data_IF_782036897317
#
_entry.id   IF_782036897317
#
_cell.length_a   1.000
_cell.length_b   1.000
_cell.length_c   1.000
_cell.angle_alpha   90.00
_cell.angle_beta   90.00
_cell.angle_gamma   90.00
#
_symmetry.space_group_name_H-M   'P 1'
#
loop_
_entity.id
_entity.type
_entity.pdbx_description
1 polymer ?
#
# COMPACT_ATOMS: atom_id res chain seq x y z
N UNK A 1 -15.70 15.74 14.64
CA UNK A 1 -16.28 15.04 13.66
C UNK A 1 -14.96 13.39 13.29
N UNK A 2 -15.32 12.33 13.83
CA UNK A 2 -14.62 11.30 13.72
C UNK A 2 -13.81 11.05 12.29
N UNK A 3 -13.01 11.81 11.46
CA UNK A 3 -12.18 11.20 10.77
C UNK A 3 -12.43 9.81 10.57
N UNK A 4 -13.00 9.06 9.71
CA UNK A 4 -13.34 7.64 9.12
C UNK A 4 -11.79 7.64 8.26
N UNK A 5 -10.98 7.04 8.51
CA UNK A 5 -9.85 6.71 7.42
C UNK A 5 -10.43 6.12 5.85
N UNK A 6 -11.07 7.09 5.38
CA UNK A 6 -11.44 6.80 4.24
C UNK A 6 -10.51 6.59 2.97
N UNK A 7 -9.92 5.43 2.97
CA UNK A 7 -9.08 4.92 1.91
C UNK A 7 -9.62 5.92 0.95
N UNK A 8 -8.71 6.46 -0.22
CA UNK A 8 -8.88 7.05 -1.16
C UNK A 8 -8.68 5.95 -2.16
N UNK A 9 -9.12 5.85 -3.35
CA UNK A 9 -9.18 5.11 -4.54
C UNK A 9 -7.79 5.12 -5.13
N UNK A 10 -7.42 4.18 -5.55
CA UNK A 10 -5.86 4.34 -6.27
C UNK A 10 -5.57 3.99 -7.80
N UNK A 11 -6.08 5.05 -8.40
CA UNK A 11 -6.26 4.85 -9.90
C UNK A 11 -5.42 4.15 -10.72
N UNK A 12 -3.55 4.09 -10.32
CA UNK A 12 -3.04 3.66 -11.20
C UNK A 12 -2.81 1.72 -11.01
N UNK A 13 -3.65 2.12 -9.66
CA UNK A 13 -4.17 0.01 -9.45
C UNK A 13 -5.38 -0.31 -10.28
N UNK A 14 -5.70 0.35 -10.95
CA UNK A 14 -7.16 0.47 -12.07
C UNK A 14 -6.53 -0.73 -12.99
N UNK A 15 -7.66 -2.12 -13.40
CA UNK A 15 -7.35 -2.69 -14.15
C UNK A 15 -6.89 -2.02 -15.47
N UNK A 16 -7.87 -0.78 -15.89
CA UNK A 16 -7.33 -0.43 -17.14
C UNK A 16 -5.97 0.29 -16.88
N UNK A 17 -5.31 0.72 -16.36
CA UNK A 17 -4.21 1.50 -16.46
C UNK A 17 -3.18 0.49 -16.22
N UNK A 18 -3.45 -0.48 -15.80
CA UNK A 18 -2.53 -1.71 -15.59
C UNK A 18 -2.67 -2.27 -17.07
N UNK A 19 -3.51 -2.52 -17.52
CA UNK A 19 -3.70 -3.48 -19.11
C UNK A 19 -2.88 -2.41 -20.27
N UNK A 20 -2.97 -0.90 -19.82
CA UNK A 20 -2.54 -0.15 -20.94
C UNK A 20 -1.07 -0.03 -20.42
N UNK A 21 -0.59 -0.20 -19.42
CA UNK A 21 1.02 0.39 -18.69
C UNK A 21 1.73 -1.28 -19.59
N UNK A 22 0.81 -1.97 -19.34
CA UNK A 22 1.35 -3.43 -19.89
C UNK A 22 1.65 -3.57 -20.96
N UNK A 23 0.70 -2.97 -21.90
CA UNK A 23 0.19 -3.51 -23.36
C UNK A 23 1.43 -2.18 -23.92
N UNK A 24 2.00 -1.42 -23.70
CA UNK A 24 2.66 -0.27 -24.03
C UNK A 24 3.96 -0.98 -24.10
N UNK A 25 4.13 -1.90 -23.24
CA UNK A 25 5.61 -2.74 -22.84
C UNK A 25 5.88 -4.08 -23.39
N UNK A 26 4.93 -4.36 -24.64
CA UNK A 26 4.83 -5.16 -25.46
C UNK A 26 4.38 -6.81 -24.71
N UNK A 27 3.63 -7.15 -23.45
CA UNK A 27 2.85 -7.91 -22.73
C UNK A 27 1.41 -8.04 -23.50
N UNK A 28 1.19 -9.02 -22.72
CA UNK A 28 -0.71 -9.26 -23.37
C UNK A 28 -1.46 -9.33 -22.29
N UNK A 29 -1.48 -9.03 -21.29
CA UNK A 29 -1.98 -9.06 -20.29
C UNK A 29 -3.89 -9.22 -20.62
N UNK A 30 -4.75 -9.97 -19.74
CA UNK A 30 -6.06 -9.76 -20.50
C UNK A 30 -7.18 -8.43 -20.15
N UNK A 31 -7.78 -8.33 -21.47
CA UNK A 31 -8.59 -7.22 -21.43
C UNK A 31 -9.37 -6.67 -19.95
N UNK A 32 -9.22 -5.76 -19.45
CA UNK A 32 -10.31 -5.36 -18.53
C UNK A 32 -11.43 -5.94 -18.82
N UNK A 33 -12.12 -6.05 -19.42
CA UNK A 33 -13.58 -6.36 -20.12
C UNK A 33 -13.38 -7.46 -19.58
N UNK A 34 -14.46 -8.23 -18.38
CA UNK A 34 -14.74 -9.82 -17.76
C UNK A 34 -13.53 -9.78 -17.27
N UNK A 35 -12.20 -9.21 -16.63
CA UNK A 35 -11.12 -9.68 -16.32
C UNK A 35 -11.60 -9.94 -14.41
N UNK A 36 -10.76 -11.19 -13.81
CA UNK A 36 -10.67 -11.26 -12.58
C UNK A 36 -9.61 -10.45 -11.96
N UNK A 37 -10.22 -9.67 -10.80
CA UNK A 37 -9.39 -9.15 -10.13
C UNK A 37 -9.27 -9.56 -8.40
N UNK A 38 -8.19 -9.49 -7.93
CA UNK A 38 -8.47 -9.39 -6.29
C UNK A 38 -7.53 -8.53 -5.69
N UNK A 39 -7.78 -7.69 -4.84
CA UNK A 39 -7.29 -7.03 -3.61
C UNK A 39 -6.88 -7.67 -2.64
N UNK A 40 -5.37 -8.16 -1.80
CA UNK A 40 -5.27 -8.52 -0.71
C UNK A 40 -5.29 -7.17 0.41
N UNK A 41 -5.53 -7.37 1.40
CA UNK A 41 -5.84 -6.07 2.22
C UNK A 41 -6.83 -5.15 1.92
N UNK A 42 -7.84 -5.71 1.70
CA UNK A 42 -8.86 -4.42 0.49
C UNK A 42 -9.05 -3.42 2.26
N UNK A 43 -9.03 -3.61 3.08
CA UNK A 43 -9.75 -2.91 4.10
C UNK A 43 -11.22 -2.74 3.88
N UNK A 44 -11.99 -1.07 3.84
CA UNK A 44 -13.10 -0.70 3.64
C UNK A 44 -13.91 -1.00 2.13
N UNK A 45 -13.36 -1.55 1.37
CA UNK A 45 -13.26 -1.84 -0.15
C UNK A 45 -13.45 -0.58 -1.02
N UNK A 46 -12.75 0.55 -0.39
CA UNK A 46 -12.80 1.87 -0.79
C UNK A 46 -12.19 2.17 -2.56
N UNK A 47 -11.28 1.10 -2.83
CA UNK A 47 -10.91 0.65 -4.10
C UNK A 47 -11.22 -0.20 -4.85
N UNK A 48 -11.86 -0.90 -4.80
CA UNK A 48 -12.71 -1.80 -4.96
C UNK A 48 -14.23 -1.78 -5.73
N UNK A 49 -15.05 -0.99 -4.87
CA UNK A 49 -16.02 -0.89 -4.96
C UNK A 49 -15.92 0.10 -6.14
N UNK A 50 -15.02 1.63 -6.58
CA UNK A 50 -15.99 2.57 -7.79
C UNK A 50 -15.09 1.47 -8.96
N UNK A 51 -14.46 0.35 -8.85
CA UNK A 51 -13.84 -0.33 -9.98
C UNK A 51 -15.17 -1.09 -10.51
N UNK A 52 -15.61 -1.80 -9.63
CA UNK A 52 -16.67 -2.92 -9.81
C UNK A 52 -18.14 -2.13 -10.05
N UNK A 53 -17.86 -1.18 -9.73
CA UNK A 53 -19.35 0.02 -10.46
C UNK A 53 -18.87 -0.23 -11.89
N UNK A 54 -18.29 0.73 -12.09
CA UNK A 54 -17.75 0.94 -13.33
C UNK A 54 -17.39 -0.21 -14.38
N UNK A 55 -17.57 -1.30 -13.88
CA UNK A 55 -16.66 -2.56 -14.55
C UNK A 55 -17.36 -3.66 -14.21
N UNK A 56 -18.99 -3.77 -14.47
CA UNK A 56 -20.58 -4.27 -14.28
C UNK A 56 -19.43 -6.15 -14.79
N UNK A 57 -18.65 -6.06 -15.84
CA UNK A 57 -18.56 -6.95 -16.92
C UNK A 57 -17.32 -8.29 -16.07
N UNK A 58 -16.93 -7.03 -15.24
CA UNK A 58 -15.10 -7.96 -14.46
C UNK A 58 -15.68 -8.23 -12.76
N UNK A 59 -14.84 -8.90 -12.53
CA UNK A 59 -15.06 -9.67 -11.32
C UNK A 59 -14.23 -9.33 -10.36
N UNK A 60 -15.09 -8.62 -9.13
CA UNK A 60 -13.51 -8.37 -8.13
C UNK A 60 -13.87 -9.55 -6.81
N UNK A 61 -12.40 -9.86 -6.15
CA UNK A 61 -12.21 -10.01 -4.75
C UNK A 61 -11.09 -9.37 -4.25
N UNK A 62 -11.69 -8.74 -2.82
CA UNK A 62 -11.15 -8.15 -1.65
C UNK A 62 -10.60 -9.32 -0.78
N UNK A 63 -9.75 -9.82 -0.05
CA UNK A 63 -9.53 -9.99 0.73
C UNK A 63 -9.11 -8.96 2.18
N UNK A 64 -9.89 -9.17 3.35
CA UNK A 64 -9.42 -8.20 4.53
C UNK A 64 -9.17 -9.31 5.66
N UNK A 65 -8.55 -9.22 6.82
CA UNK A 65 -8.15 -9.87 7.94
C UNK A 65 -8.85 -8.94 9.01
N UNK A 66 -8.89 -7.72 8.89
CA UNK A 66 -9.46 -6.80 10.00
C UNK A 66 -11.31 -6.88 9.82
N UNK A 67 -11.70 -6.13 10.91
CA UNK A 67 -12.72 -5.55 10.82
C UNK A 67 -13.39 -5.00 9.45
N UNK A 68 -13.07 -3.88 8.98
CA UNK A 68 -13.00 -3.20 8.00
C UNK A 68 -13.94 -3.96 6.63
N UNK A 69 -13.46 -5.13 7.01
CA UNK A 69 -14.05 -5.89 5.80
C UNK A 69 -15.82 -5.72 5.40
N UNK A 70 -15.98 -5.58 6.99
CA UNK A 70 -18.00 -5.13 7.18
C UNK A 70 -18.46 -3.86 6.68
N UNK A 71 -17.34 -3.06 6.55
CA UNK A 71 -17.91 -1.95 5.91
C UNK A 71 -17.59 -2.26 4.12
N UNK A 72 -16.74 -2.65 3.92
CA UNK A 72 -16.74 -3.01 2.55
C UNK A 72 -17.75 -3.50 2.21
N UNK A 73 -18.15 -5.44 2.69
CA UNK A 73 -19.19 -5.67 2.83
C UNK A 73 -20.86 -4.67 2.39
N UNK A 74 -20.91 -4.09 3.26
CA UNK A 74 -22.10 -3.01 3.36
C UNK A 74 -22.19 -2.08 2.21
N UNK A 75 -20.92 -1.32 2.02
CA UNK A 75 -20.66 -0.43 0.61
C UNK A 75 -21.00 -1.50 -0.45
N UNK A 76 -20.82 -2.68 -0.60
CA UNK A 76 -21.16 -3.52 -1.85
C UNK A 76 -22.84 -3.71 -2.04
N UNK A 77 -23.23 -3.93 -0.49
CA UNK A 77 -25.25 -3.98 -0.44
C UNK A 77 -25.64 -2.89 -1.03
N UNK A 78 -25.00 -1.68 -0.07
CA UNK A 78 -25.53 -0.64 -0.15
C UNK A 78 -25.71 0.05 -2.05
N UNK A 79 -24.52 -0.19 -2.61
CA UNK A 79 -24.49 0.27 -3.92
C UNK A 79 -25.18 -0.91 -4.98
N UNK A 80 -25.84 -2.38 -4.35
CA UNK A 80 -26.13 -2.79 -5.13
C UNK A 80 -25.18 -3.84 -6.19
N UNK A 81 -24.60 -4.08 -5.64
CA UNK A 81 -23.17 -4.56 -6.52
C UNK A 81 -22.88 -5.98 -6.48
N UNK A 82 -23.08 -6.67 -7.52
CA UNK A 82 -22.98 -8.12 -7.52
C UNK A 82 -21.92 -8.72 -8.12
N UNK A 83 -20.75 -8.45 -8.24
CA UNK A 83 -19.73 -8.46 -9.37
C UNK A 83 -18.59 -8.13 -8.59
N UNK A 84 -18.62 -7.45 -7.01
CA UNK A 84 -17.80 -7.85 -6.48
C UNK A 84 -17.75 -8.50 -4.61
N UNK A 85 -16.68 -9.63 -4.75
CA UNK A 85 -17.01 -10.25 -3.57
C UNK A 85 -16.28 -10.18 -2.36
N UNK A 86 -16.05 -9.64 -0.72
CA UNK A 86 -15.38 -9.30 -0.32
C UNK A 86 -14.93 -10.62 1.31
N UNK A 87 -13.84 -11.42 1.04
CA UNK A 87 -13.89 -12.66 1.85
C UNK A 87 -12.85 -11.59 3.39
N UNK A 88 -13.48 -12.25 4.31
CA UNK A 88 -12.79 -12.26 5.33
C UNK A 88 -12.12 -12.97 5.63
N UNK A 89 -10.79 -12.64 6.44
CA UNK A 89 -10.16 -14.17 6.74
C UNK A 89 -8.57 -13.55 6.24
N UNK A 90 -7.72 -14.55 6.09
CA UNK A 90 -6.09 -14.66 5.93
C UNK A 90 -6.18 -15.40 4.49
N UNK A 91 -4.52 -15.18 3.89
CA UNK A 91 -4.22 -15.93 2.75
C UNK A 91 -4.86 -16.78 2.18
N UNK A 92 -4.78 -18.01 3.43
CA UNK A 92 -5.33 -19.32 3.18
C UNK A 92 -7.02 -19.15 2.79
N UNK A 93 -8.15 -18.27 2.94
CA UNK A 93 -9.16 -17.91 2.49
C UNK A 93 -9.31 -17.45 0.97
N UNK A 94 -7.98 -17.17 0.36
CA UNK A 94 -8.17 -17.12 -0.85
C UNK A 94 -7.30 -18.05 -1.77
N UNK A 95 -6.83 -18.87 -1.13
CA UNK A 95 -6.44 -20.69 -1.00
C UNK A 95 -7.34 -21.38 -1.58
N UNK A 96 -7.97 -21.47 -0.61
CA UNK A 96 -9.31 -22.14 -0.50
C UNK A 96 -10.10 -21.70 -1.75
N UNK A 97 -10.11 -20.65 -2.40
CA UNK A 97 -11.36 -20.28 -3.78
C UNK A 97 -10.64 -21.37 -4.77
N UNK A 98 -9.38 -21.73 -4.82
CA UNK A 98 -9.23 -22.68 -5.95
C UNK A 98 -8.95 -21.29 -7.31
N UNK A 99 -9.04 -19.99 -7.25
CA UNK A 99 -9.24 -18.98 -7.98
C UNK A 99 -7.70 -18.72 -8.92
N UNK A 100 -7.66 -17.95 -9.92
CA UNK A 100 -7.02 -17.34 -10.65
C UNK A 100 -7.41 -15.71 -11.05
N UNK A 101 -6.28 -15.25 -11.06
CA UNK A 101 -6.93 -13.98 -11.52
C UNK A 101 -5.74 -13.30 -12.09
N UNK A 102 -6.51 -12.57 -13.20
CA UNK A 102 -5.98 -11.57 -14.89
C UNK A 102 -5.09 -10.35 -13.97
N UNK A 103 -5.80 -9.85 -12.32
CA UNK A 103 -4.83 -8.63 -12.30
C UNK A 103 -4.61 -9.38 -10.17
N UNK A 104 -3.70 -8.66 -9.39
CA UNK A 104 -3.80 -8.83 -8.56
C UNK A 104 -3.19 -7.41 -7.91
N UNK A 105 -3.81 -7.04 -6.58
CA UNK A 105 -3.60 -5.69 -6.37
C UNK A 105 -3.14 -5.60 -4.98
N UNK A 106 -2.20 -5.22 -4.50
CA UNK A 106 -1.43 -5.48 -2.79
C UNK A 106 -1.07 -3.81 -2.82
N UNK A 107 -1.82 -2.93 -2.07
CA UNK A 107 -1.40 -1.91 -2.01
C UNK A 107 -1.97 -1.23 -0.47
N UNK A 108 -0.78 -0.60 -0.15
CA UNK A 108 -0.68 0.39 1.18
C UNK A 108 -0.74 -0.85 2.53
N UNK A 109 -0.34 -2.02 1.94
CA UNK A 109 -0.15 -3.00 3.22
C UNK A 109 1.07 -3.30 3.55
N UNK A 110 2.50 -2.98 2.11
CA UNK A 110 3.40 -4.18 2.57
C UNK A 110 4.44 -3.45 3.82
N UNK A 111 4.30 -2.44 3.80
CA UNK A 111 5.08 -1.62 4.55
C UNK A 111 4.58 -1.70 6.15
N UNK A 112 3.37 -2.05 6.66
CA UNK A 112 2.82 -2.26 7.39
C UNK A 112 2.75 -3.88 8.46
N UNK A 113 3.24 -4.79 7.52
CA UNK A 113 3.15 -6.33 7.80
C UNK A 113 4.79 -6.74 7.83
N UNK A 114 5.02 -8.21 9.33
CA UNK A 114 6.39 -8.70 9.05
C UNK A 114 7.11 -9.13 7.83
N UNK A 115 8.60 -9.16 7.52
CA UNK A 115 9.06 -9.82 6.56
C UNK A 115 8.37 -10.74 6.21
N UNK A 116 7.93 -11.74 7.39
CA UNK A 116 7.37 -12.93 6.65
C UNK A 116 6.04 -12.94 6.03
N UNK A 117 5.07 -11.79 6.76
CA UNK A 117 4.35 -11.78 6.31
C UNK A 117 4.34 -11.35 4.95
N UNK A 118 5.19 -10.21 4.71
CA UNK A 118 5.10 -9.73 3.07
C UNK A 118 5.88 -11.08 2.11
N UNK A 119 6.43 -11.79 2.35
CA UNK A 119 6.90 -12.71 2.03
C UNK A 119 5.60 -14.26 1.48
N UNK A 120 5.11 -14.09 2.23
CA UNK A 120 3.64 -14.75 2.18
C UNK A 120 2.52 -14.18 1.13
N UNK A 121 2.61 -12.99 1.17
CA UNK A 121 1.69 -11.99 0.51
C UNK A 121 2.05 -12.45 -1.12
N UNK A 122 3.53 -12.04 -1.13
CA UNK A 122 3.88 -12.18 -2.76
C UNK A 122 3.96 -13.71 -2.79
N UNK A 123 3.82 -14.57 -2.46
CA UNK A 123 3.97 -16.24 -2.76
C UNK A 123 2.54 -16.48 -3.32
N UNK A 124 1.36 -15.73 -2.41
CA UNK A 124 -0.15 -16.15 -2.33
C UNK A 124 -0.57 -15.30 -4.21
N UNK A 125 0.21 -14.49 -4.34
CA UNK A 125 -0.03 -13.22 -5.12
C UNK A 125 0.39 -13.68 -6.52
N UNK A 126 1.36 -14.09 -6.38
CA UNK A 126 2.22 -15.40 -7.68
C UNK A 126 1.86 -16.47 -7.81
N UNK A 127 1.02 -17.40 -7.15
CA UNK A 127 0.39 -19.18 -7.15
C UNK A 127 -1.37 -18.18 -7.73
N UNK A 128 -1.40 -17.27 -7.35
CA UNK A 128 -3.06 -17.23 -7.89
C UNK A 128 -2.91 -16.05 -9.13
N UNK A 129 -1.74 -16.11 -9.53
CA UNK A 129 -1.80 -14.87 -10.93
C UNK A 129 -2.12 -16.07 -11.97
N UNK A 130 -2.92 -15.08 -13.31
CA UNK A 130 -2.57 -15.68 -14.46
C UNK A 130 -1.22 -15.59 -14.63
N UNK A 131 -0.75 -16.75 -15.97
CA UNK A 131 0.39 -16.67 -16.54
C UNK A 131 0.59 -15.28 -17.16
N UNK A 132 -0.60 -14.34 -17.67
CA UNK A 132 -0.29 -13.46 -18.33
C UNK A 132 -0.90 -11.94 -17.37
N UNK A 133 -0.93 -12.55 -15.93
CA UNK A 133 -1.42 -11.81 -15.38
C UNK A 133 -0.44 -10.62 -14.99
N UNK A 134 -1.21 -9.31 -14.27
CA UNK A 134 -0.69 -8.41 -13.75
C UNK A 134 -0.58 -8.31 -12.19
N UNK A 135 0.90 -8.15 -11.26
CA UNK A 135 0.78 -7.72 -10.06
C UNK A 135 0.87 -6.42 -10.06
N UNK A 136 0.24 -5.52 -9.42
CA UNK A 136 0.20 -4.23 -8.70
C UNK A 136 0.85 -4.35 -7.17
N UNK A 137 1.90 -3.43 -7.22
CA UNK A 137 2.44 -3.57 -6.18
C UNK A 137 2.63 -1.95 -5.43
N UNK A 138 1.95 -1.08 -4.73
CA UNK A 138 2.82 -0.23 -3.81
C UNK A 138 3.54 -0.29 -2.57
N UNK A 139 4.32 0.58 -2.56
CA UNK A 139 5.14 0.81 -1.34
C UNK A 139 5.59 1.84 -1.16
N UNK A 140 5.74 2.40 0.23
CA UNK A 140 7.04 3.36 0.80
C UNK A 140 8.14 2.92 0.80
N UNK A 141 8.83 3.68 0.09
CA UNK A 141 10.13 3.67 -0.49
C UNK A 141 11.01 3.80 0.78
N UNK A 142 12.21 3.13 1.39
CA UNK A 142 13.54 3.15 2.43
C UNK A 142 13.57 4.52 2.63
N UNK A 143 14.21 5.06 2.03
CA UNK A 143 14.70 6.93 1.50
C UNK A 143 13.57 7.36 2.01
N UNK A 144 12.19 7.49 1.95
CA UNK A 144 10.91 8.21 2.14
C UNK A 144 10.89 7.41 3.52
N UNK A 145 10.77 6.76 4.36
CA UNK A 145 10.38 6.66 5.22
C UNK A 145 11.57 6.46 6.22
N UNK A 146 12.69 7.03 6.26
CA UNK A 146 14.23 7.10 7.36
C UNK A 146 13.24 8.12 7.88
N UNK A 147 13.49 9.75 7.76
CA UNK A 147 13.05 10.47 8.88
C UNK A 147 12.03 10.24 9.70
N UNK A 148 10.65 9.43 9.57
CA UNK A 148 9.71 9.05 10.00
C UNK A 148 10.18 7.88 10.69
N UNK A 149 10.84 7.10 10.70
CA UNK A 149 11.60 5.85 11.38
C UNK A 149 12.56 6.51 12.19
N UNK A 150 13.63 7.48 12.51
CA UNK A 150 14.10 8.49 13.41
C UNK A 150 13.11 9.04 14.34
N UNK A 151 12.36 9.65 13.86
CA UNK A 151 11.09 10.24 14.81
C UNK A 151 10.25 9.23 15.16
N UNK A 152 9.84 7.96 15.34
CA UNK A 152 9.42 7.29 15.91
C UNK A 152 10.11 6.30 16.67
N UNK A 153 11.45 6.09 16.65
CA UNK A 153 12.43 5.41 17.48
C UNK A 153 12.81 6.52 18.58
N UNK A 154 12.79 7.94 18.34
CA UNK A 154 13.00 9.35 19.44
C UNK A 154 11.54 9.20 20.51
N UNK A 155 10.39 8.94 19.56
CA UNK A 155 8.93 8.43 20.20
C UNK A 155 8.82 7.76 21.39
N UNK A 156 9.06 6.12 20.65
CA UNK A 156 8.85 5.22 21.33
C UNK A 156 10.03 5.03 22.69
N UNK A 157 11.10 5.65 22.38
CA UNK A 157 11.82 5.49 23.52
C UNK A 157 11.26 6.70 24.61
N UNK A 158 10.94 7.69 24.68
CA UNK A 158 10.70 8.45 25.44
C UNK A 158 8.98 8.52 25.86
N UNK A 159 8.37 7.84 25.49
CA UNK A 159 6.98 7.50 26.21
C UNK A 159 6.99 6.09 26.36
N UNK A 160 8.02 5.39 25.83
CA UNK A 160 8.07 3.96 26.31
C UNK A 160 7.76 3.24 28.01
N UNK A 161 8.39 4.20 28.56
CA UNK A 161 8.28 3.96 30.19
C UNK A 161 6.88 4.17 30.98
N UNK A 162 5.77 5.29 30.27
CA UNK A 162 4.65 5.84 30.31
C UNK A 162 3.58 5.09 30.81
N UNK A 163 3.17 4.95 32.08
CA UNK A 163 2.21 3.88 31.66
C UNK A 163 0.74 3.67 31.57
N UNK A 164 0.07 4.85 31.15
CA UNK A 164 -1.29 4.59 30.20
C UNK A 164 -0.79 5.54 29.06
N UNK A 165 -1.79 5.56 27.80
CA UNK A 165 -1.81 5.82 26.71
C UNK A 165 -1.86 7.25 26.81
N UNK A 166 -3.17 8.05 28.10
CA UNK A 166 -3.14 9.14 27.99
C UNK A 166 -1.58 9.86 28.08
N UNK A 167 -1.12 9.84 29.03
CA UNK A 167 0.46 10.07 29.36
C UNK A 167 1.43 10.32 27.89
N UNK A 168 1.09 9.11 27.23
CA UNK A 168 1.91 8.93 25.94
C UNK A 168 1.75 9.54 24.77
N UNK A 169 0.12 9.59 24.88
CA UNK A 169 -0.37 10.91 23.98
C UNK A 169 0.11 12.54 23.68
N UNK A 170 -0.09 12.43 25.14
CA UNK A 170 0.52 14.21 25.95
C UNK A 170 1.77 13.97 25.39
N UNK A 171 2.53 13.38 26.04
CA UNK A 171 4.35 13.11 25.62
C UNK A 171 4.54 13.20 24.31
N UNK A 172 3.48 12.10 23.31
CA UNK A 172 3.96 12.39 21.97
C UNK A 172 3.52 14.14 21.75
N UNK A 173 2.81 14.37 22.25
CA UNK A 173 2.31 16.15 21.76
C UNK A 173 3.69 17.14 21.75
N UNK A 174 3.73 16.88 22.81
CA UNK A 174 5.24 17.70 23.46
C UNK A 174 5.78 17.58 22.67
N UNK A 175 6.60 16.14 22.42
CA UNK A 175 7.66 16.17 21.36
C UNK A 175 7.79 16.90 20.20
N UNK A 176 6.45 16.66 19.17
CA UNK A 176 6.29 17.50 18.53
C UNK A 176 6.08 18.90 18.38
N UNK A 177 5.43 19.38 19.08
CA UNK A 177 5.55 20.53 19.56
C UNK A 177 6.98 20.96 19.36
N UNK A 178 8.11 20.83 20.00
CA UNK A 178 9.50 20.53 20.38
C UNK A 178 10.20 20.65 19.29
N UNK A 179 9.96 19.97 18.07
CA UNK A 179 10.74 19.53 16.89
C UNK A 179 10.33 20.48 16.12
N UNK A 180 9.14 21.29 16.14
CA UNK A 180 8.48 22.30 14.91
C UNK A 180 9.11 23.59 15.18
N UNK A 181 9.71 23.86 16.69
CA UNK A 181 10.39 25.00 16.78
C UNK A 181 11.60 24.96 16.46
N UNK A 182 12.24 23.74 15.39
CA UNK A 182 13.86 23.74 14.97
C UNK A 182 13.72 24.18 13.48
N UNK A 183 13.84 25.29 13.39
CA UNK A 183 14.08 25.72 12.01
C UNK A 183 15.01 25.37 10.86
N UNK A 184 15.17 24.46 9.91
CA UNK A 184 15.70 24.55 8.72
C UNK A 184 16.52 25.27 8.48
N UNK A 185 18.15 25.18 8.72
CA UNK A 185 18.99 26.51 8.33
C UNK A 185 19.76 25.73 7.27
N UNK A 186 20.68 26.18 6.32
CA UNK A 186 21.73 25.77 5.47
C UNK A 186 22.68 24.60 6.02
N UNK A 187 22.85 24.63 7.01
CA UNK A 187 23.71 23.51 8.07
C UNK A 187 22.63 22.44 8.46
N UNK A 188 21.33 22.31 8.50
CA UNK A 188 20.43 21.59 8.86
C UNK A 188 19.79 21.16 7.24
N UNK A 189 19.93 21.06 6.31
CA UNK A 189 18.69 21.58 5.52
C UNK A 189 17.96 19.42 5.62
N UNK A 190 18.30 18.75 5.68
CA UNK A 190 17.21 17.55 6.36
C UNK A 190 16.37 18.22 7.27
N UNK A 191 16.10 18.88 8.10
CA UNK A 191 15.15 19.95 8.97
C UNK A 191 13.66 20.00 8.28
N UNK A 192 14.00 20.21 7.00
CA UNK A 192 13.26 20.57 6.26
C UNK A 192 12.00 19.38 6.19
N UNK A 193 12.30 18.03 5.61
CA UNK A 193 11.90 16.97 5.62
C UNK A 193 11.34 16.57 7.05
N UNK A 194 12.19 16.23 7.93
CA UNK A 194 11.73 16.04 9.56
C UNK A 194 10.54 17.73 9.87
N UNK A 195 10.18 18.54 9.64
CA UNK A 195 9.30 19.32 9.60
C UNK A 195 8.01 18.85 8.79
N UNK A 196 8.20 18.25 7.66
CA UNK A 196 6.96 17.89 6.97
C UNK A 196 6.73 16.84 7.70
N UNK A 197 7.52 15.83 7.87
CA UNK A 197 6.59 14.89 9.16
C UNK A 197 6.44 15.27 10.47
N UNK A 198 6.59 16.36 10.92
CA UNK A 198 6.57 16.70 12.41
C UNK A 198 5.34 16.98 12.00
N UNK A 199 4.51 18.30 11.07
CA UNK A 199 3.50 19.15 10.71
C UNK A 199 2.63 17.97 10.41
N UNK A 200 2.89 17.39 9.74
CA UNK A 200 1.86 15.74 9.42
C UNK A 200 1.32 15.04 10.72
N UNK A 201 2.27 14.26 11.09
CA UNK A 201 2.08 13.94 12.63
C UNK A 201 1.05 14.81 13.83
N UNK A 202 1.54 15.95 14.09
CA UNK A 202 1.02 17.27 14.64
C UNK A 202 -0.75 17.43 14.40
N UNK A 203 -1.10 16.97 13.07
CA UNK A 203 -2.60 16.91 12.06
C UNK A 203 -3.57 15.48 12.45
N UNK A 204 -2.99 14.72 13.02
CA UNK A 204 -3.29 13.49 13.43
C UNK A 204 -4.06 13.40 14.63
N UNK A 205 -5.52 12.67 14.78
CA UNK A 205 -6.05 12.62 15.90
C UNK A 205 -5.09 11.47 17.02
N UNK A 206 -5.84 11.69 18.14
CA UNK A 206 -4.72 10.85 18.99
C UNK A 206 -4.96 9.63 18.80
N UNK A 207 -6.07 8.97 18.20
CA UNK A 207 -6.05 7.48 17.93
C UNK A 207 -4.79 7.42 16.34
N UNK A 208 -4.85 7.85 15.82
CA UNK A 208 -3.69 7.90 14.56
C UNK A 208 -2.72 8.03 14.96
N UNK A 209 -2.55 8.83 16.08
CA UNK A 209 -0.65 9.51 16.73
C UNK A 209 -0.26 8.05 17.06
N UNK A 210 -1.34 7.16 17.99
CA UNK A 210 -0.68 6.42 19.00
C UNK A 210 -0.74 5.13 17.45
N UNK A 211 -1.41 4.56 16.43
CA UNK A 211 -1.36 3.88 14.99
C UNK A 211 0.12 4.32 14.17
N UNK A 212 0.14 5.64 14.28
CA UNK A 212 1.48 6.35 13.92
C UNK A 212 3.03 5.90 14.50
N UNK A 213 2.34 6.04 15.46
CA UNK A 213 3.86 5.72 15.98
C UNK A 213 4.23 4.54 16.98
N UNK A 214 3.56 3.67 17.28
CA UNK A 214 3.66 2.86 18.21
C UNK A 214 3.07 1.39 17.83
N UNK A 215 2.45 1.65 16.27
CA UNK A 215 2.59 0.16 15.38
C UNK A 215 3.94 -0.40 15.42
N UNK A 216 3.78 -1.64 15.49
CA UNK A 216 5.33 -2.37 15.62
C UNK A 216 5.95 -2.67 14.06
N UNK A 217 5.16 -2.49 13.04
CA UNK A 217 5.79 -3.24 11.56
C UNK A 217 5.50 -1.37 10.53
N UNK A 218 6.87 -0.82 10.87
CA UNK A 218 5.84 0.24 9.54
C UNK A 218 8.33 0.52 9.41
N UNK A 219 8.19 0.08 8.22
CA UNK A 219 9.09 0.27 7.88
C UNK A 219 9.13 0.43 6.04
N UNK A 220 10.09 1.31 5.68
CA UNK A 220 10.50 1.53 4.06
C UNK A 220 10.54 0.57 3.30
N UNK A 221 10.28 0.04 2.13
CA UNK A 221 11.14 -0.94 1.47
C UNK A 221 11.81 -0.23 0.54
N UNK A 222 13.07 -1.01 0.22
CA UNK A 222 13.50 -0.66 -0.83
C UNK A 222 13.25 -1.49 -1.96
N UNK A 223 13.63 -0.72 -3.52
CA UNK A 223 13.21 -1.74 -4.36
C UNK A 223 13.87 -2.58 -4.70
N UNK A 224 15.33 -2.50 -5.00
CA UNK A 224 15.85 -3.68 -5.01
C UNK A 224 15.55 -4.78 -4.01
N UNK A 225 14.94 -5.13 -3.01
CA UNK A 225 14.64 -5.77 -1.91
C UNK A 225 13.28 -6.67 -2.93
N UNK A 226 12.53 -5.76 -3.09
CA UNK A 226 10.86 -6.05 -3.32
C UNK A 226 11.21 -6.27 -5.14
N UNK A 227 11.94 -6.41 -5.70
CA UNK A 227 12.22 -7.00 -6.71
C UNK A 227 13.08 -9.09 -6.43
N UNK A 228 13.90 -8.51 -5.42
CA UNK A 228 14.35 -9.71 -5.02
C UNK A 228 13.45 -10.69 -4.70
N UNK A 229 12.06 -10.29 -3.62
CA UNK A 229 11.02 -11.24 -3.72
C UNK A 229 10.29 -11.28 -4.83
N UNK A 230 9.93 -10.53 -5.89
CA UNK A 230 9.27 -11.06 -7.07
C UNK A 230 10.00 -11.81 -7.79
N UNK A 231 11.48 -12.21 -7.93
CA UNK A 231 12.01 -12.56 -8.99
C UNK A 231 12.21 -14.23 -8.19
N UNK A 232 12.05 -14.52 -6.80
CA UNK A 232 11.92 -15.46 -6.17
C UNK A 232 10.40 -16.32 -6.41
N UNK A 233 10.00 -15.67 -6.97
CA UNK A 233 8.22 -15.88 -7.50
C UNK A 233 7.84 -16.00 -8.74
N UNK A 234 9.10 -16.01 -9.42
CA UNK A 234 9.33 -15.67 -11.30
C UNK A 234 8.07 -14.77 -12.15
N UNK A 235 8.49 -13.67 -11.16
CA UNK A 235 7.53 -12.56 -11.34
C UNK A 235 9.01 -11.41 -11.71
N UNK A 236 8.68 -11.00 -12.82
CA UNK A 236 8.96 -9.67 -13.86
C UNK A 236 8.74 -8.17 -13.61
N UNK A 237 9.59 -7.24 -12.94
CA UNK A 237 8.79 -6.22 -12.68
C UNK A 237 9.02 -5.46 -14.55
N UNK A 238 7.87 -4.81 -14.92
CA UNK A 238 7.43 -4.26 -16.68
C UNK A 238 7.52 -2.72 -15.98
N UNK A 239 7.29 -2.40 -15.34
CA UNK A 239 6.76 -0.09 -15.14
C UNK A 239 7.91 0.12 -14.46
N UNK A 240 8.06 1.62 -14.58
CA UNK A 240 9.29 2.60 -14.46
C UNK A 240 9.88 2.92 -13.03
N UNK A 241 8.85 2.68 -12.22
CA UNK A 241 8.88 2.85 -10.65
C UNK A 241 10.45 1.86 -10.22
N UNK A 242 10.88 1.05 -10.84
CA UNK A 242 11.61 -0.18 -10.86
C UNK A 242 13.08 -0.01 -10.93
N UNK A 243 13.39 0.50 -11.74
CA UNK A 243 14.93 -0.12 -12.19
C UNK A 243 15.75 1.48 -12.85
N UNK A 244 16.22 2.17 -11.91
CA UNK A 244 16.89 3.57 -11.82
C UNK A 244 17.96 2.98 -12.88
N UNK A 245 18.60 2.55 -13.59
CA UNK A 245 19.45 2.00 -14.77
C UNK A 245 19.19 3.01 -16.29
N UNK A 246 20.73 3.38 -16.34
CA UNK A 246 20.77 4.50 -17.26
C UNK A 246 20.10 4.03 -18.65
N UNK A 247 20.68 2.68 -18.68
CA UNK A 247 20.48 2.22 -20.35
C UNK A 247 18.62 2.08 -20.68
N UNK A 248 17.61 1.83 -19.37
CA UNK A 248 16.43 1.79 -19.75
C UNK A 248 15.82 3.25 -19.96
N UNK A 249 16.60 4.58 -19.83
CA UNK A 249 16.32 5.84 -19.83
C UNK A 249 16.53 5.94 -21.14
N UNK A 250 17.69 5.41 -21.92
CA UNK A 250 18.51 5.69 -23.06
C UNK A 250 17.64 5.25 -24.06
N UNK A 251 16.74 4.36 -24.04
CA UNK A 251 15.79 3.25 -24.89
C UNK A 251 14.49 4.52 -25.88
N UNK A 252 13.91 5.03 -24.24
CA UNK A 252 13.56 5.73 -24.12
C UNK A 252 13.27 7.22 -25.33
N UNK A 253 14.54 7.34 -24.95
CA UNK A 253 14.84 8.99 -25.67
C UNK A 253 14.77 8.82 -27.27
N UNK A 254 15.33 7.65 -28.15
CA UNK A 254 15.13 6.78 -29.32
C UNK A 254 13.55 6.80 -29.71
N UNK A 255 12.52 6.45 -29.40
CA UNK A 255 11.45 6.59 -29.44
C UNK A 255 11.07 7.81 -29.67
N UNK A 256 11.39 8.69 -29.03
CA UNK A 256 10.69 10.20 -28.65
C UNK A 256 11.29 11.18 -30.02
N UNK A 257 11.75 10.26 -31.03
CA UNK A 257 12.54 11.45 -32.15
C UNK A 257 12.29 10.91 -33.42
#
# INVERSE_FOLDING_TARGET
MAALSVHEPVPASHPDHLWVAATRRGLRPAPPEGARVLEIACGDGSNLLPMAFHRPDARFVGLEGGPAVRAAQDGARRLGLSNVTFVAGDLDAIRARGERYDYVIVHGVLSHVSDAARAATFALAAAVLEPSGVLYVDHLGRSARMVEARLRDLVRRRVGPLPTVAERITAMRAILDALEEVPPTPDRPHAVTARVEVTYARGLSDAALVQHFLTPHRHGIAPSELAALAARHGLAPFDEGWDPSPERHAEQRTEAQ
#
